data_IF_840263806230
#
_entry.id   IF_840263806230
#
_cell.length_a   1.000
_cell.length_b   1.000
_cell.length_c   1.000
_cell.angle_alpha   90.00
_cell.angle_beta   90.00
_cell.angle_gamma   90.00
#
_symmetry.space_group_name_H-M   'P 1'
#
loop_
_entity.id
_entity.type
_entity.pdbx_description
1 polymer ?
#
# COMPACT_ATOMS: atom_id res chain seq x y z
N UNK A 1 19.24 4.75 3.16
CA UNK A 1 18.20 3.99 2.86
C UNK A 1 18.16 3.42 2.24
N UNK A 2 17.12 2.28 2.26
CA UNK A 2 16.94 1.09 1.39
C UNK A 2 15.26 1.65 0.42
N UNK A 3 15.46 1.71 -0.79
CA UNK A 3 14.27 1.66 -1.35
C UNK A 3 13.74 0.50 -1.92
N UNK A 4 12.12 -0.15 -2.03
CA UNK A 4 11.86 -1.49 -1.96
C UNK A 4 10.59 -0.74 -2.91
N UNK A 5 10.36 -2.26 -3.55
CA UNK A 5 8.45 -2.37 -4.04
C UNK A 5 8.02 -3.88 -4.23
N UNK A 6 6.95 -3.10 -3.47
CA UNK A 6 5.74 -4.18 -3.17
C UNK A 6 4.74 -4.24 -4.02
N UNK A 7 4.65 -5.55 -4.71
CA UNK A 7 3.89 -5.82 -6.28
C UNK A 7 2.62 -6.49 -5.92
N UNK A 8 1.72 -5.92 -6.50
CA UNK A 8 0.64 -6.77 -6.93
C UNK A 8 -0.44 -6.85 -5.40
N UNK A 9 -0.51 -6.04 -5.06
CA UNK A 9 -1.02 -5.85 -3.44
C UNK A 9 -2.68 -5.30 -3.24
N UNK A 10 -3.40 -5.71 -2.79
CA UNK A 10 -4.69 -4.88 -2.56
C UNK A 10 -4.31 -3.79 -1.53
N UNK A 11 -4.70 -2.65 -2.21
CA UNK A 11 -5.02 -1.68 -1.59
C UNK A 11 -6.27 -1.54 -0.65
N UNK A 12 -6.03 -0.86 0.56
CA UNK A 12 -6.94 -1.08 1.61
C UNK A 12 -6.78 0.29 2.41
N UNK A 13 -8.16 1.23 2.23
CA UNK A 13 -8.51 2.91 2.69
C UNK A 13 -7.29 4.10 2.00
N UNK A 14 -7.29 3.75 1.00
CA UNK A 14 -6.19 4.47 0.72
C UNK A 14 -6.75 6.25 0.60
N UNK A 15 -5.22 6.54 1.56
CA UNK A 15 -5.11 8.19 1.52
C UNK A 15 -4.23 8.99 0.99
N UNK A 16 -3.75 9.18 -0.11
CA UNK A 16 -3.15 9.61 -0.86
C UNK A 16 -3.42 10.48 -1.90
N UNK A 17 -4.30 11.36 -2.04
CA UNK A 17 -4.61 12.71 -2.89
C UNK A 17 -4.46 13.46 -1.98
N UNK A 18 -4.67 13.36 -0.89
CA UNK A 18 -4.50 14.61 0.04
C UNK A 18 -3.63 13.91 1.40
N UNK A 19 -3.47 14.93 2.22
CA UNK A 19 -3.80 14.43 3.55
C UNK A 19 -4.47 14.22 4.68
N UNK A 20 -4.16 13.71 5.55
CA UNK A 20 -5.68 13.03 6.33
C UNK A 20 -5.13 13.10 7.98
N UNK A 21 -5.33 13.85 9.00
CA UNK A 21 -5.19 13.34 10.41
C UNK A 21 -6.40 12.25 10.70
N UNK A 22 -5.99 11.73 12.22
CA UNK A 22 -7.22 10.86 12.65
C UNK A 22 -8.07 11.61 13.57
N UNK A 23 -8.92 12.19 13.53
CA UNK A 23 -9.75 12.81 14.84
C UNK A 23 -10.73 11.99 15.57
N UNK A 24 -9.86 11.92 17.31
CA UNK A 24 -10.32 11.22 17.93
C UNK A 24 -11.81 11.33 18.33
N UNK A 25 -12.87 12.65 18.19
CA UNK A 25 -13.73 12.89 18.18
C UNK A 25 -14.62 12.52 17.38
N UNK A 26 -14.50 12.35 15.74
CA UNK A 26 -15.31 11.57 15.40
C UNK A 26 -14.69 10.24 14.60
N UNK A 27 -14.05 9.74 15.17
CA UNK A 27 -13.39 8.18 15.50
C UNK A 27 -12.78 7.63 13.81
N UNK A 28 -12.59 8.49 13.06
CA UNK A 28 -12.45 8.31 11.69
C UNK A 28 -11.12 9.39 10.97
N UNK A 29 -10.80 9.23 10.19
CA UNK A 29 -9.34 9.66 9.42
C UNK A 29 -10.20 11.24 8.86
N UNK A 30 -10.09 12.54 8.91
CA UNK A 30 -10.47 13.69 8.13
C UNK A 30 -9.43 14.11 7.46
N UNK A 31 -9.77 14.80 5.95
CA UNK A 31 -8.93 15.97 5.84
C UNK A 31 -8.20 16.71 6.58
N UNK A 32 -7.02 17.09 5.75
CA UNK A 32 -6.17 18.33 6.44
C UNK A 32 -5.17 18.91 6.06
N UNK A 33 -4.27 20.22 6.51
CA UNK A 33 -3.51 20.70 6.01
C UNK A 33 -2.20 19.96 6.41
N UNK A 34 -1.28 19.77 5.25
CA UNK A 34 -0.55 19.24 5.28
C UNK A 34 0.81 19.37 6.23
N UNK A 35 -0.01 20.66 6.98
CA UNK A 35 1.51 21.13 7.96
C UNK A 35 0.32 20.84 9.73
N UNK A 36 -0.31 20.17 9.45
CA UNK A 36 -1.35 20.11 10.37
C UNK A 36 -0.75 18.65 11.56
N UNK A 37 -0.74 18.83 12.67
CA UNK A 37 -0.20 17.94 13.53
C UNK A 37 -0.94 16.72 13.23
N UNK A 38 -0.16 15.45 13.16
CA UNK A 38 -0.64 14.20 12.88
C UNK A 38 -0.89 14.18 11.29
N UNK A 39 -0.86 14.82 10.37
CA UNK A 39 -1.18 14.81 9.01
C UNK A 39 -0.25 13.75 8.66
N UNK A 40 -0.76 12.84 7.31
CA UNK A 40 -0.30 12.17 6.44
C UNK A 40 -0.89 11.64 5.51
N UNK A 41 -0.18 11.23 4.03
CA UNK A 41 -0.64 10.18 3.49
C UNK A 41 -0.36 8.70 3.66
N UNK A 42 -1.48 7.99 3.53
CA UNK A 42 -1.30 6.35 3.83
C UNK A 42 -2.35 5.46 2.71
N UNK A 43 -1.67 4.42 2.80
CA UNK A 43 -2.26 2.90 2.08
C UNK A 43 -1.67 1.94 3.15
N UNK A 44 -3.10 1.13 3.64
CA UNK A 44 -3.16 0.19 4.09
C UNK A 44 -2.99 -0.81 3.15
N UNK A 45 -2.47 -2.12 3.12
CA UNK A 45 -2.77 -3.20 1.74
C UNK A 45 -2.62 -4.22 2.36
N UNK A 46 -2.65 -5.38 2.15
CA UNK A 46 -2.66 -6.99 1.86
C UNK A 46 -1.84 -7.31 1.03
N UNK A 47 -1.26 -8.38 1.64
CA UNK A 47 -0.18 -9.26 1.16
C UNK A 47 -0.40 -10.91 1.52
N UNK A 48 -0.09 -11.69 0.44
CA UNK A 48 0.11 -12.64 0.58
C UNK A 48 1.23 -13.16 1.73
N UNK A 49 1.52 -14.75 2.39
CA UNK A 49 2.29 -15.08 2.94
C UNK A 49 3.88 -14.49 2.19
N UNK A 50 4.04 -15.37 0.86
CA UNK A 50 5.11 -14.81 -0.25
C UNK A 50 5.59 -13.15 0.02
N UNK A 51 4.71 -12.88 -0.27
CA UNK A 51 5.15 -11.14 0.07
C UNK A 51 5.20 -10.54 1.19
N UNK A 52 4.55 -10.81 2.35
CA UNK A 52 5.20 -10.82 3.58
C UNK A 52 6.70 -11.03 4.27
N UNK A 53 6.78 -12.32 3.88
CA UNK A 53 8.20 -12.83 3.72
C UNK A 53 9.37 -12.26 2.93
N UNK A 54 8.93 -11.67 1.26
CA UNK A 54 10.29 -10.96 1.17
C UNK A 54 9.91 -9.36 1.73
N UNK A 55 8.65 -9.21 2.28
CA UNK A 55 8.73 -7.75 2.75
C UNK A 55 9.73 -7.58 3.75
N UNK A 56 9.61 -8.71 4.76
CA UNK A 56 10.39 -8.33 6.28
C UNK A 56 11.76 -8.77 6.15
N UNK A 57 12.38 -9.86 4.75
CA UNK A 57 13.17 -10.48 4.41
C UNK A 57 14.18 -9.10 4.36
N UNK A 58 13.48 -7.79 3.43
CA UNK A 58 14.00 -6.48 3.11
C UNK A 58 14.09 -5.52 4.63
N UNK A 59 13.03 -5.34 5.10
CA UNK A 59 13.10 -4.75 6.38
C UNK A 59 13.97 -5.10 7.22
N UNK A 60 14.32 -6.63 7.53
CA UNK A 60 15.47 -7.25 8.51
C UNK A 60 16.65 -6.65 7.83
N UNK A 61 17.10 -6.48 6.58
CA UNK A 61 18.28 -6.12 6.12
C UNK A 61 18.67 -4.90 6.76
N UNK A 62 17.36 -3.61 6.09
CA UNK A 62 17.55 -2.58 6.23
C UNK A 62 17.73 -2.25 7.47
N UNK A 63 17.18 -3.21 8.53
CA UNK A 63 16.98 -2.62 9.93
C UNK A 63 18.98 -3.18 10.45
N UNK A 64 19.11 -4.33 10.58
CA UNK A 64 20.85 -5.17 10.52
C UNK A 64 21.41 -3.93 9.64
N UNK A 65 21.44 -3.76 8.70
CA UNK A 65 22.18 -2.32 8.22
C UNK A 65 22.80 -1.41 8.94
N UNK A 66 21.68 -0.59 9.84
CA UNK A 66 21.69 0.41 10.38
C UNK A 66 21.64 0.65 11.77
N UNK A 67 21.17 -0.84 12.13
CA UNK A 67 21.42 -0.86 13.76
C UNK A 67 23.06 -0.57 14.35
N UNK A 68 22.43 0.03 15.42
CA UNK A 68 23.19 0.55 16.56
C UNK A 68 23.85 -0.44 17.84
N UNK A 69 24.35 -0.17 18.60
CA UNK A 69 24.91 -1.19 19.63
C UNK A 69 23.51 -1.60 20.79
N UNK A 70 22.61 -0.14 21.29
CA UNK A 70 21.72 0.02 22.05
C UNK A 70 20.41 -0.55 21.07
N UNK A 71 20.41 -0.78 19.94
CA UNK A 71 18.93 -1.74 19.39
C UNK A 71 18.96 -2.62 19.93
N UNK A 72 17.93 -3.54 19.95
CA UNK A 72 17.10 -4.61 20.02
C UNK A 72 18.11 -5.71 19.14
N UNK A 73 18.27 -6.91 18.90
CA UNK A 73 19.02 -7.78 18.53
C UNK A 73 18.29 -8.09 17.45
N UNK A 74 17.26 -8.14 17.28
CA UNK A 74 15.83 -9.06 16.25
C UNK A 74 15.08 -7.91 15.86
N UNK A 75 14.41 -7.58 15.15
CA UNK A 75 13.45 -6.89 14.45
C UNK A 75 12.07 -7.44 14.92
N UNK A 76 11.40 -7.37 15.30
CA UNK A 76 9.89 -7.60 16.18
C UNK A 76 8.78 -7.52 14.29
N UNK A 77 8.15 -8.77 14.43
CA UNK A 77 7.17 -8.92 13.37
C UNK A 77 6.41 -7.62 13.26
N UNK A 78 6.16 -7.08 11.95
CA UNK A 78 5.43 -6.10 12.30
C UNK A 78 4.15 -5.96 11.54
N UNK A 79 3.64 -7.32 10.76
CA UNK A 79 2.32 -7.12 10.36
C UNK A 79 1.23 -8.26 10.83
N UNK A 80 0.03 -7.46 10.76
CA UNK A 80 -0.91 -8.21 11.25
C UNK A 80 -1.70 -9.59 10.32
N UNK A 81 -1.67 -10.42 10.84
CA UNK A 81 -2.28 -11.69 10.69
C UNK A 81 -3.60 -11.58 10.35
N UNK A 82 -4.34 -11.83 9.01
CA UNK A 82 -5.92 -11.57 9.48
C UNK A 82 -6.62 -13.52 9.11
N UNK A 83 -7.77 -13.56 9.36
CA UNK A 83 -7.99 -14.67 9.72
C UNK A 83 -8.33 -15.60 8.43
N UNK A 84 -7.89 -14.92 7.08
CA UNK A 84 -7.75 -15.48 5.77
C UNK A 84 -6.46 -15.96 5.79
N UNK A 85 -5.54 -15.86 6.60
CA UNK A 85 -4.56 -16.14 6.90
C UNK A 85 -3.09 -15.03 5.62
N UNK A 86 -3.94 -14.28 5.23
CA UNK A 86 -3.21 -13.17 4.61
C UNK A 86 -2.79 -11.93 5.68
N UNK A 87 -1.45 -11.16 5.22
CA UNK A 87 -1.13 -10.01 5.82
C UNK A 87 -1.11 -8.72 5.97
N UNK A 88 -1.50 -7.96 6.74
CA UNK A 88 -1.72 -6.09 6.89
C UNK A 88 -0.67 -5.20 7.39
N UNK A 89 -0.33 -4.28 6.37
CA UNK A 89 0.31 -3.51 6.92
C UNK A 89 0.36 -2.23 6.29
N UNK A 90 1.18 -0.70 6.72
CA UNK A 90 0.59 0.24 6.55
C UNK A 90 1.78 1.22 5.81
N UNK A 91 1.76 1.63 4.52
CA UNK A 91 2.70 2.31 4.11
C UNK A 91 2.15 4.11 4.48
N UNK A 92 3.49 5.06 5.26
CA UNK A 92 2.75 6.13 5.44
C UNK A 92 3.89 7.26 4.84
N UNK A 93 3.12 8.24 4.59
CA UNK A 93 4.18 9.76 4.44
C UNK A 93 3.57 10.82 5.39
N UNK A 94 4.49 11.59 6.28
CA UNK A 94 4.08 12.56 6.64
C UNK A 94 3.95 14.23 5.97
N UNK A 95 2.79 14.59 6.39
CA UNK A 95 2.37 16.01 5.67
C UNK A 95 3.33 16.90 5.24
N UNK A 96 4.51 17.08 6.67
CA UNK A 96 5.10 17.59 6.70
C UNK A 96 5.93 17.49 7.73
N UNK A 97 7.68 18.31 7.38
CA UNK A 97 8.56 17.70 8.55
C UNK A 97 8.60 19.50 8.93
N UNK A 98 8.62 20.05 10.06
CA UNK A 98 8.72 20.99 11.04
C UNK A 98 7.25 21.85 9.84
N UNK A 99 8.14 22.85 8.66
CA UNK A 99 7.47 24.20 8.19
C UNK A 99 7.56 23.55 6.88
N UNK A 100 8.21 22.45 6.61
CA UNK A 100 8.80 21.93 5.12
C UNK A 100 7.43 20.93 4.88
N UNK A 101 6.58 21.21 3.74
CA UNK A 101 5.30 20.41 3.41
C UNK A 101 6.83 19.50 2.61
N UNK A 102 5.76 17.96 2.71
CA UNK A 102 6.31 17.10 2.07
C UNK A 102 5.86 16.85 0.61
N UNK A 103 6.66 16.56 -0.75
CA UNK A 103 5.90 16.69 -1.78
C UNK A 103 4.73 14.81 -1.33
N UNK A 104 3.50 15.25 -2.16
CA UNK A 104 2.44 14.40 -1.92
C UNK A 104 3.09 12.96 -2.98
N UNK A 105 3.02 11.52 -2.14
CA UNK A 105 3.02 10.41 -2.97
C UNK A 105 2.50 10.34 -4.74
N UNK A 106 3.70 9.91 -5.43
CA UNK A 106 3.12 10.27 -6.93
C UNK A 106 2.48 8.22 -7.64
N UNK A 107 1.07 8.88 -7.93
CA UNK A 107 0.03 8.08 -8.63
C UNK A 107 0.45 7.79 -9.64
N UNK A 108 0.35 6.89 -10.45
CA UNK A 108 0.60 6.18 -11.96
C UNK A 108 -0.32 4.88 -12.27
N UNK A 109 -0.47 5.17 -13.41
CA UNK A 109 -1.28 4.24 -13.95
C UNK A 109 -0.35 2.73 -14.25
N UNK A 110 -0.76 1.70 -14.96
CA UNK A 110 0.06 0.64 -15.25
C UNK A 110 1.06 0.46 -16.38
N UNK A 111 1.31 2.12 -17.09
CA UNK A 111 1.97 2.37 -17.92
C UNK A 111 2.83 3.14 -17.00
N UNK A 112 2.62 3.78 -15.86
CA UNK A 112 3.74 4.64 -15.40
C UNK A 112 3.35 5.87 -16.03
N UNK A 113 2.52 6.43 -16.47
CA UNK A 113 2.13 7.67 -16.67
C UNK A 113 1.17 8.19 -15.47
N UNK A 114 1.85 9.55 -15.10
CA UNK A 114 1.25 10.16 -13.69
C UNK A 114 -0.70 10.43 -13.53
N UNK A 115 -1.44 9.93 -13.00
CA UNK A 115 -2.45 10.23 -12.81
C UNK A 115 -3.16 11.54 -12.37
N UNK A 116 -4.31 11.95 -12.49
CA UNK A 116 -4.85 12.88 -12.16
C UNK A 116 -4.10 13.34 -10.73
N UNK A 117 -4.21 14.77 -10.25
CA UNK A 117 -3.50 15.05 -9.19
C UNK A 117 -5.05 15.01 -7.74
N UNK A 118 -6.06 15.05 -8.58
CA UNK A 118 -7.56 14.31 -7.38
C UNK A 118 -7.65 13.22 -7.13
N UNK A 119 -6.91 12.39 -8.75
CA UNK A 119 -7.28 10.50 -8.60
C UNK A 119 -7.63 9.79 -7.13
N UNK A 120 -8.67 9.47 -7.26
CA UNK A 120 -9.21 8.57 -6.11
C UNK A 120 -9.02 7.13 -5.80
N UNK A 121 -7.39 6.84 -5.81
CA UNK A 121 -7.54 5.17 -5.04
C UNK A 121 -8.96 4.53 -4.62
N UNK A 122 -9.13 3.65 -4.53
CA UNK A 122 -10.02 2.80 -4.27
C UNK A 122 -9.48 1.34 -3.42
N UNK A 123 -10.48 1.13 -2.25
CA UNK A 123 -10.58 0.08 -1.77
C UNK A 123 -10.60 -1.57 -2.05
N UNK A 124 -10.15 -2.47 -2.72
CA UNK A 124 -9.98 -3.56 -3.43
C UNK A 124 -9.02 -3.35 -4.78
N UNK A 125 -8.78 -2.14 -5.19
CA UNK A 125 -7.74 -1.97 -6.50
C UNK A 125 -6.25 -2.82 -6.24
N UNK A 126 -5.48 -3.59 -7.34
CA UNK A 126 -4.53 -4.14 -7.55
C UNK A 126 -3.45 -3.24 -7.38
N UNK A 127 -2.55 -2.82 -6.80
CA UNK A 127 -1.33 -1.84 -6.62
C UNK A 127 0.23 -2.30 -6.44
N UNK A 128 1.09 -0.97 -7.39
CA UNK A 128 2.54 -1.79 -7.06
C UNK A 128 2.68 -0.56 -6.39
N UNK A 129 3.62 -0.46 -4.79
CA UNK A 129 3.53 -0.12 -3.91
C UNK A 129 5.23 0.92 -3.72
N UNK A 130 5.58 1.50 -4.38
CA UNK A 130 7.26 2.19 -4.01
C UNK A 130 7.19 2.72 -2.59
N UNK A 131 8.16 1.95 -1.50
CA UNK A 131 8.13 2.50 -0.85
C UNK A 131 10.27 2.71 -0.29
N UNK A 132 10.61 3.21 0.57
CA UNK A 132 11.51 3.74 1.08
C UNK A 132 11.55 3.10 2.92
N UNK A 133 12.43 2.07 3.02
CA UNK A 133 12.49 1.21 4.31
C UNK A 133 13.61 2.15 5.59
N UNK A 134 13.03 2.58 6.37
CA UNK A 134 13.21 3.76 7.75
C UNK A 134 13.39 2.95 8.79
N UNK A 135 14.58 2.30 8.93
CA UNK A 135 14.56 1.55 10.28
C UNK A 135 15.01 3.07 11.32
N UNK A 136 14.26 2.54 12.20
CA UNK A 136 13.95 3.74 13.63
C UNK A 136 13.95 2.91 15.17
N UNK A 137 14.51 4.06 16.29
CA UNK A 137 14.51 3.57 17.50
C UNK A 137 13.61 4.52 18.43
N UNK A 138 12.57 4.38 19.06
CA UNK A 138 11.56 4.96 19.56
C UNK A 138 11.51 4.45 21.22
N UNK A 139 12.48 4.54 22.15
CA UNK A 139 12.71 4.35 23.83
C UNK A 139 13.02 2.66 23.67
N UNK A 140 12.40 2.11 24.05
CA UNK A 140 13.01 0.43 23.89
C UNK A 140 12.39 -0.32 22.62
N UNK A 141 11.13 0.44 21.53
CA UNK A 141 11.07 -0.50 20.72
C UNK A 141 11.85 0.45 19.49
N UNK A 142 12.36 -0.74 18.71
CA UNK A 142 13.21 -0.23 17.37
C UNK A 142 11.90 -1.07 16.30
N UNK A 143 12.18 -0.46 15.05
CA UNK A 143 11.32 -0.95 13.69
C UNK A 143 12.13 -0.78 12.61
N UNK A 144 11.04 -0.60 11.11
CA UNK A 144 11.38 -0.28 10.29
C UNK A 144 9.80 0.50 9.79
N UNK A 145 10.13 1.44 9.18
CA UNK A 145 8.84 2.39 8.89
C UNK A 145 9.18 2.36 7.08
N UNK A 146 7.75 2.64 7.00
CA UNK A 146 7.49 2.04 5.29
C UNK A 146 7.16 3.51 4.78
N UNK A 147 8.18 3.91 4.70
CA UNK A 147 7.58 5.59 4.07
C UNK A 147 6.71 5.66 2.76
N UNK A 148 6.19 5.72 2.36
CA UNK A 148 5.16 6.00 0.61
C UNK A 148 6.28 7.11 -0.03
N UNK A 149 6.26 6.84 -1.60
CA UNK A 149 6.56 7.02 -2.05
C UNK A 149 5.99 7.35 -3.62
N UNK A 150 5.45 6.44 -3.95
CA UNK A 150 4.79 6.47 -5.36
C UNK A 150 3.88 5.09 -4.99
N UNK A 151 2.50 5.00 -6.22
CA UNK A 151 1.38 4.04 -5.92
C UNK A 151 1.20 3.77 -7.73
N UNK A 152 1.65 2.74 -8.09
CA UNK A 152 1.35 2.31 -9.30
C UNK A 152 -0.27 1.12 -9.61
N UNK A 153 -1.37 1.19 -9.95
CA UNK A 153 -2.40 0.93 -10.12
C UNK A 153 -2.29 0.01 -11.68
N UNK A 154 -2.15 -1.19 -11.29
CA UNK A 154 -2.23 -2.15 -11.82
C UNK A 154 -3.40 -2.58 -12.55
N UNK A 155 -4.60 -2.72 -11.02
CA UNK A 155 -6.02 -2.85 -11.74
C UNK A 155 -6.57 -1.81 -10.72
N UNK A 156 -7.91 -0.96 -11.16
CA UNK A 156 -8.29 -0.50 -10.57
C UNK A 156 -9.34 -0.94 -10.21
N UNK A 157 -10.44 -1.20 -9.11
CA UNK A 157 -11.53 -1.38 -8.81
C UNK A 157 -12.52 0.24 -8.65
N UNK A 158 -13.36 0.17 -9.18
CA UNK A 158 -14.24 1.56 -9.20
C UNK A 158 -15.37 1.65 -7.81
N UNK A 159 -15.69 2.44 -7.10
CA UNK A 159 -16.43 2.17 -6.01
C UNK A 159 -18.11 1.99 -7.12
N UNK A 160 -18.57 0.97 -6.23
CA UNK A 160 -19.64 0.29 -6.71
C UNK A 160 -20.65 0.93 -5.75
N UNK A 161 -21.27 2.99 -6.86
CA UNK A 161 -22.43 3.37 -5.97
C UNK A 161 -23.87 2.57 -6.41
N UNK A 162 -24.12 1.30 -5.30
CA UNK A 162 -25.44 0.63 -5.48
C UNK A 162 -26.14 1.84 -5.04
N UNK A 163 -27.36 2.17 -5.95
CA UNK A 163 -29.00 3.20 -5.34
C UNK A 163 -29.28 1.99 -4.14
N UNK A 164 -29.38 2.88 -3.30
CA UNK A 164 -30.80 2.33 -2.11
C UNK A 164 -32.01 1.95 -3.07
N UNK A 165 -32.31 2.59 -3.84
CA UNK A 165 -33.72 2.66 -4.01
C UNK A 165 -33.41 1.43 -5.88
N UNK A 166 -34.83 0.88 -6.07
CA UNK A 166 -35.05 0.02 -6.62
C UNK A 166 -35.47 0.84 -8.24
N UNK A 167 -36.08 0.07 -9.21
CA UNK A 167 -36.21 0.96 -10.52
C UNK A 167 -37.91 0.96 -10.21
N UNK A 168 -38.34 2.41 -10.80
CA UNK A 168 -39.65 2.73 -10.25
C UNK A 168 -40.20 3.02 -11.73
N UNK A 169 -40.92 1.36 -12.25
CA UNK A 169 -41.68 2.10 -13.33
C UNK A 169 -42.34 3.64 -13.76
N UNK A 170 -42.42 4.14 -15.04
CA UNK A 170 -42.55 5.65 -15.32
C UNK A 170 -42.36 6.50 -14.65
N UNK A 171 -41.11 6.18 -13.38
CA UNK A 171 -40.08 7.45 -12.94
C UNK A 171 -39.45 8.19 -14.16
N UNK A 172 -39.16 9.30 -13.02
CA UNK A 172 -38.37 10.31 -14.26
C UNK A 172 -36.56 9.19 -14.66
N UNK A 173 -36.73 9.36 -15.86
CA UNK A 173 -35.32 9.50 -16.32
C UNK A 173 -34.46 10.24 -16.48
N UNK A 174 -33.42 10.46 -16.52
CA UNK A 174 -32.82 11.72 -16.19
C UNK A 174 -31.81 11.39 -18.30
N UNK A 175 -31.79 12.26 -18.97
CA UNK A 175 -31.53 11.59 -20.92
C UNK A 175 -30.12 12.02 -21.18
N UNK A 176 -29.42 12.50 -19.84
CA UNK A 176 -28.00 12.56 -19.76
C UNK A 176 -27.28 11.22 -20.12
N UNK A 177 -26.73 11.42 -21.17
CA UNK A 177 -24.97 10.40 -21.26
C UNK A 177 -24.53 10.00 -19.92
N UNK A 178 -24.74 8.90 -19.37
CA UNK A 178 -23.86 8.53 -18.21
C UNK A 178 -23.11 7.86 -18.94
N UNK A 179 -21.88 8.91 -18.39
CA UNK A 179 -20.09 8.64 -19.16
C UNK A 179 -19.90 7.30 -18.40
N UNK A 180 -20.33 6.89 -17.26
CA UNK A 180 -19.71 5.33 -17.02
C UNK A 180 -20.74 4.58 -17.26
N UNK A 181 -21.13 4.54 -18.49
CA UNK A 181 -22.06 3.26 -19.32
C UNK A 181 -21.08 2.77 -20.44
N UNK A 182 -19.72 3.49 -20.71
CA UNK A 182 -18.89 2.78 -22.02
C UNK A 182 -17.95 2.03 -21.18
N UNK A 183 -17.78 0.86 -20.44
CA UNK A 183 -17.01 -0.19 -20.32
C UNK A 183 -17.88 -1.62 -20.69
N UNK A 184 -18.21 -2.15 -21.29
CA UNK A 184 -19.26 -2.89 -21.41
C UNK A 184 -18.08 -3.58 -23.16
N UNK A 185 -17.21 -3.25 -23.54
CA UNK A 185 -16.90 -4.08 -25.01
C UNK A 185 -15.86 -4.98 -24.42
N UNK A 186 -15.97 -6.40 -24.56
CA UNK A 186 -14.85 -7.26 -24.20
C UNK A 186 -13.77 -7.61 -24.64
N UNK A 187 -12.39 -7.03 -24.12
CA UNK A 187 -10.83 -7.08 -24.69
C UNK A 187 -10.50 -8.16 -24.36
N UNK A 188 -9.88 -8.33 -25.95
CA UNK A 188 -9.60 -9.85 -26.63
C UNK A 188 -8.56 -10.14 -25.87
N UNK A 189 -8.46 -11.66 -25.49
CA UNK A 189 -7.22 -11.81 -25.02
C UNK A 189 -5.88 -11.60 -25.31
N UNK A 190 -4.72 -11.09 -24.51
CA UNK A 190 -3.51 -11.46 -25.07
C UNK A 190 -2.95 -12.55 -25.23
N UNK A 191 -2.38 -13.43 -26.47
CA UNK A 191 -1.59 -14.28 -26.17
C UNK A 191 -0.31 -14.89 -25.82
N UNK A 192 -0.30 -15.61 -24.92
CA UNK A 192 0.73 -16.08 -23.92
C UNK A 192 1.94 -15.86 -24.63
N UNK A 193 3.04 -15.46 -24.16
CA UNK A 193 4.30 -15.04 -24.47
C UNK A 193 4.94 -15.88 -23.21
N UNK A 194 6.04 -17.20 -23.74
CA UNK A 194 6.66 -17.68 -23.03
C UNK A 194 7.74 -17.17 -22.34
N UNK A 195 8.41 -16.92 -21.31
CA UNK A 195 9.74 -16.29 -20.88
C UNK A 195 10.18 -17.47 -20.00
N UNK A 196 11.84 -17.48 -20.69
CA UNK A 196 12.73 -18.24 -20.24
C UNK A 196 12.96 -17.89 -18.78
N UNK A 197 12.96 -18.82 -17.66
CA UNK A 197 13.74 -18.40 -16.63
C UNK A 197 15.28 -18.46 -16.35
N UNK A 198 15.23 -17.49 -15.76
CA UNK A 198 17.02 -17.02 -15.42
C UNK A 198 17.28 -17.52 -13.93
N UNK A 199 19.04 -18.72 -13.97
CA UNK A 199 19.12 -19.76 -13.09
C UNK A 199 19.14 -18.81 -11.83
N UNK A 200 19.02 -19.79 -10.57
CA UNK A 200 18.82 -19.82 -9.19
C UNK A 200 20.82 -19.35 -8.85
N UNK A 201 20.76 -18.49 -8.79
CA UNK A 201 22.11 -18.26 -7.50
C UNK A 201 21.79 -18.46 -5.84
N UNK A 202 22.80 -19.59 -5.83
CA UNK A 202 22.17 -19.70 -4.04
C UNK A 202 23.42 -18.75 -3.53
N UNK A 203 22.20 -18.51 -2.33
CA UNK A 203 22.66 -17.70 -1.36
C UNK A 203 22.54 -18.05 0.00
N UNK A 204 23.63 -18.63 0.68
CA UNK A 204 24.06 -19.26 2.02
C UNK A 204 22.52 -19.05 3.12
N UNK A 205 22.27 -19.88 3.59
CA UNK A 205 21.18 -20.21 4.66
C UNK A 205 22.25 -19.78 6.01
N UNK A 206 21.89 -18.66 6.92
CA UNK A 206 22.39 -18.50 7.92
C UNK A 206 20.75 -17.98 8.76
N UNK A 207 20.41 -18.60 9.77
CA UNK A 207 19.22 -18.11 10.87
C UNK A 207 18.10 -17.74 10.69
N UNK A 208 17.46 -17.74 9.33
CA UNK A 208 16.19 -16.95 8.97
C UNK A 208 15.05 -18.33 9.02
N UNK A 209 15.47 -19.19 8.68
CA UNK A 209 14.41 -20.52 8.81
C UNK A 209 13.60 -20.54 10.22
N UNK A 210 14.34 -20.33 11.25
CA UNK A 210 14.14 -20.38 12.65
C UNK A 210 12.41 -19.23 12.94
N UNK A 211 12.54 -18.47 12.03
CA UNK A 211 11.51 -17.76 12.24
C UNK A 211 10.18 -17.54 11.61
N UNK A 212 10.77 -18.11 10.45
CA UNK A 212 9.54 -18.41 9.38
C UNK A 212 8.84 -19.76 9.68
N UNK A 213 9.50 -20.39 10.45
CA UNK A 213 8.62 -22.01 10.43
C UNK A 213 7.83 -22.08 11.98
N UNK A 214 7.67 -20.71 12.70
CA UNK A 214 6.62 -20.37 13.57
C UNK A 214 5.50 -19.05 13.07
N UNK A 215 5.25 -19.31 11.86
CA UNK A 215 4.46 -18.80 10.88
C UNK A 215 2.94 -19.82 10.63
N UNK A 216 2.98 -20.92 11.62
CA UNK A 216 1.83 -22.04 11.15
C UNK A 216 0.73 -22.23 12.49
N UNK A 217 1.55 -21.45 13.93
CA UNK A 217 0.70 -21.21 15.19
C UNK A 217 0.04 -20.19 15.27
#
# INVERSE_FOLDING_TARGET
MLNYNINDVEALWPKINRTYKFDSTEQRSVPCNATDAGSEYNIMFRMNKDQAKSLYEAMAKAYADKKEANWPAKLAFPFKKDEDGTYTHKAKLKGAYGTEVTRKPMQVDSQGVKLADDFLLTTGSTVNIAITLAPYIMGKDAGVSLRLRAVQVVKYKPMEEKSPFGVVEGGYVSQEDNPFKKVDEPIAEPKKVESKKPAKEKVEDNDLSAIVDNWDD
#
